data_IF_792505001574
#
_entry.id   IF_792505001574
#
_cell.length_a   1.000
_cell.length_b   1.000
_cell.length_c   1.000
_cell.angle_alpha   90.00
_cell.angle_beta   90.00
_cell.angle_gamma   90.00
#
_symmetry.space_group_name_H-M   'P 1'
#
loop_
_entity.id
_entity.type
_entity.pdbx_description
1 polymer ?
#
# COMPACT_ATOMS: atom_id res chain seq x y z
N UNK A 1 -34.90 -18.90 21.80
CA UNK A 1 -34.47 -19.44 21.12
C UNK A 1 -32.81 -18.38 20.85
N UNK A 2 -32.37 -18.12 21.85
CA UNK A 2 -31.05 -17.47 21.64
C UNK A 2 -30.21 -18.06 20.49
N UNK A 3 -30.14 -16.64 19.78
CA UNK A 3 -28.76 -17.19 18.45
C UNK A 3 -27.62 -17.04 18.79
N UNK A 4 -26.68 -18.12 19.20
CA UNK A 4 -25.47 -17.88 19.88
C UNK A 4 -24.79 -17.02 18.28
N UNK A 5 -24.53 -15.58 18.65
CA UNK A 5 -23.85 -14.49 18.30
C UNK A 5 -22.64 -15.08 17.92
N UNK A 6 -22.00 -15.12 17.14
CA UNK A 6 -21.01 -15.74 16.87
C UNK A 6 -19.83 -14.28 17.28
N UNK A 7 -18.82 -14.73 18.32
CA UNK A 7 -18.17 -13.70 18.73
C UNK A 7 -16.75 -13.79 17.74
N UNK A 8 -17.49 -11.95 17.28
CA UNK A 8 -16.31 -11.69 16.21
C UNK A 8 -14.67 -11.41 16.98
N UNK A 9 -14.21 -11.61 16.33
CA UNK A 9 -12.72 -11.51 16.84
C UNK A 9 -11.42 -11.39 15.39
N UNK A 10 -10.03 -11.13 15.86
CA UNK A 10 -9.32 -11.49 14.73
C UNK A 10 -9.56 -12.70 13.81
N UNK A 11 -9.54 -13.93 13.77
CA UNK A 11 -9.66 -14.91 13.62
C UNK A 11 -10.57 -14.86 12.28
N UNK A 12 -11.81 -14.73 13.21
CA UNK A 12 -13.09 -14.47 12.39
C UNK A 12 -12.82 -13.78 11.00
N UNK A 13 -12.36 -12.39 11.52
CA UNK A 13 -12.02 -11.15 10.13
C UNK A 13 -10.86 -12.07 9.40
N UNK A 14 -9.89 -12.83 9.51
CA UNK A 14 -9.35 -13.07 8.88
C UNK A 14 -9.98 -14.37 7.73
N UNK A 15 -10.57 -15.25 8.23
CA UNK A 15 -11.64 -16.09 7.57
C UNK A 15 -12.44 -15.16 6.67
N UNK A 16 -12.86 -14.06 7.13
CA UNK A 16 -13.92 -13.13 6.19
C UNK A 16 -12.89 -12.80 4.94
N UNK A 17 -11.93 -12.23 4.96
CA UNK A 17 -11.02 -11.57 4.41
C UNK A 17 -10.21 -12.48 3.12
N UNK A 18 -10.33 -13.67 3.54
CA UNK A 18 -9.13 -14.77 3.24
C UNK A 18 -9.17 -14.81 1.42
N UNK A 19 -10.74 -15.18 0.76
CA UNK A 19 -10.72 -15.50 -0.50
C UNK A 19 -10.66 -13.59 -1.37
N UNK A 20 -10.52 -12.79 -0.60
CA UNK A 20 -10.14 -11.73 -0.93
C UNK A 20 -8.42 -11.33 -1.32
N UNK A 21 -7.88 -11.96 -0.21
CA UNK A 21 -6.59 -12.22 0.00
C UNK A 21 -5.30 -12.94 -1.29
N UNK A 22 -6.53 -14.43 -1.27
CA UNK A 22 -5.97 -15.22 -2.10
C UNK A 22 -6.49 -14.43 -3.47
N UNK A 23 -6.85 -14.02 -3.99
CA UNK A 23 -7.27 -13.22 -5.04
C UNK A 23 -6.11 -12.17 -5.30
N UNK A 24 -5.98 -11.29 -4.26
CA UNK A 24 -4.48 -10.51 -4.73
C UNK A 24 -3.49 -11.10 -4.87
N UNK A 25 -3.07 -12.02 -4.21
CA UNK A 25 -2.29 -12.69 -4.42
C UNK A 25 -1.97 -13.60 -5.72
N UNK A 26 -2.57 -14.18 -6.29
CA UNK A 26 -2.95 -14.84 -7.53
C UNK A 26 -3.20 -13.53 -8.58
N UNK A 27 -2.82 -12.48 -8.55
CA UNK A 27 -3.17 -11.34 -9.18
C UNK A 27 -2.51 -11.41 -10.40
N UNK A 28 -2.92 -11.16 -11.63
CA UNK A 28 -1.98 -11.50 -12.64
C UNK A 28 -1.42 -10.15 -13.17
N UNK A 29 -1.58 -9.22 -12.58
CA UNK A 29 0.13 -8.27 -12.57
C UNK A 29 0.87 -8.88 -12.00
N UNK A 30 0.90 -9.64 -11.31
CA UNK A 30 2.60 -9.98 -11.14
C UNK A 30 3.37 -11.24 -11.93
N UNK A 31 2.56 -11.79 -12.91
CA UNK A 31 3.06 -12.76 -13.86
C UNK A 31 3.29 -11.32 -15.28
N UNK A 32 2.58 -10.23 -15.41
CA UNK A 32 2.88 -9.13 -16.16
C UNK A 32 3.68 -8.51 -16.17
N UNK A 33 4.55 -8.52 -15.35
CA UNK A 33 5.73 -7.39 -15.06
C UNK A 33 7.39 -8.60 -15.30
N UNK A 34 7.27 -8.61 -16.37
CA UNK A 34 8.22 -9.24 -17.30
C UNK A 34 10.02 -8.25 -17.74
N UNK A 35 9.52 -7.07 -17.62
CA UNK A 35 10.82 -6.34 -18.15
C UNK A 35 10.69 -4.91 -17.37
N UNK A 36 12.09 -4.71 -16.84
CA UNK A 36 12.25 -3.07 -16.65
C UNK A 36 11.56 -2.23 -16.55
N UNK A 37 10.80 -1.64 -17.98
CA UNK A 37 10.11 -0.51 -18.21
C UNK A 37 8.47 -0.72 -17.55
N UNK A 38 8.11 -2.42 -17.22
CA UNK A 38 7.29 -2.72 -16.46
C UNK A 38 7.43 -2.57 -14.98
N UNK A 39 8.25 -2.76 -14.47
CA UNK A 39 8.36 -2.84 -13.03
C UNK A 39 8.60 -0.70 -12.87
N UNK A 40 9.14 0.13 -13.69
CA UNK A 40 8.72 1.36 -13.96
C UNK A 40 7.28 1.95 -13.47
N UNK A 41 6.93 0.84 -14.60
CA UNK A 41 4.82 1.49 -14.77
C UNK A 41 4.60 0.98 -13.11
N UNK A 42 4.86 -0.40 -12.80
CA UNK A 42 4.28 -1.04 -11.26
C UNK A 42 4.61 0.38 -10.57
N UNK A 43 6.24 0.93 -10.03
CA UNK A 43 6.41 1.80 -8.61
C UNK A 43 5.92 3.01 -9.31
N UNK A 44 5.92 3.36 -10.67
CA UNK A 44 5.28 4.78 -10.47
C UNK A 44 3.58 4.89 -10.25
N UNK A 45 2.99 4.18 -10.11
CA UNK A 45 1.41 3.81 -9.79
C UNK A 45 1.21 3.27 -7.89
N UNK A 46 2.50 2.56 -7.78
CA UNK A 46 2.77 1.65 -6.65
C UNK A 46 2.66 2.64 -5.22
N UNK A 47 3.69 3.62 -5.70
CA UNK A 47 4.00 5.03 -4.73
C UNK A 47 2.64 5.58 -4.21
N UNK A 48 1.70 5.37 -5.04
CA UNK A 48 0.42 6.18 -3.88
C UNK A 48 0.16 4.93 -2.79
N UNK A 49 0.25 4.09 -2.98
CA UNK A 49 0.13 2.97 -1.67
C UNK A 49 1.33 2.97 -0.72
N UNK A 50 2.33 3.41 -0.95
CA UNK A 50 3.41 3.30 -0.32
C UNK A 50 3.08 4.86 0.93
N UNK A 51 2.92 5.84 0.03
CA UNK A 51 2.16 7.24 0.68
C UNK A 51 0.49 6.92 1.76
N UNK A 52 -0.09 6.46 0.94
CA UNK A 52 -1.61 5.85 1.43
C UNK A 52 -1.19 5.59 2.94
N UNK A 53 -0.50 4.30 3.23
CA UNK A 53 0.39 4.13 4.19
C UNK A 53 0.90 4.50 5.15
N UNK A 54 1.80 5.76 5.20
CA UNK A 54 2.29 6.86 5.31
C UNK A 54 1.32 7.65 6.43
N UNK A 55 -0.10 7.94 5.05
CA UNK A 55 -0.73 8.94 5.70
C UNK A 55 -1.71 8.10 6.91
N UNK A 56 -2.01 6.48 6.13
CA UNK A 56 -2.82 5.84 7.81
C UNK A 56 -2.25 6.36 8.98
N UNK A 57 -0.70 5.23 9.15
CA UNK A 57 0.25 5.42 9.90
C UNK A 57 0.42 7.01 10.80
N UNK A 58 0.28 8.18 10.21
CA UNK A 58 -0.19 9.12 10.66
C UNK A 58 -1.35 9.95 11.28
N UNK A 59 -2.45 9.26 10.79
CA UNK A 59 -3.92 9.33 11.18
C UNK A 59 -3.95 8.48 12.14
N UNK A 60 -3.81 7.40 12.32
CA UNK A 60 -3.38 6.75 14.12
C UNK A 60 -2.31 7.23 14.99
N UNK A 61 -1.14 7.67 14.63
CA UNK A 61 -0.52 8.36 15.49
C UNK A 61 -0.81 9.85 16.23
N UNK A 62 -2.00 10.46 15.31
CA UNK A 62 -2.37 11.59 15.91
C UNK A 62 -3.77 11.28 16.80
N UNK A 63 -4.12 10.01 16.12
CA UNK A 63 -5.51 9.28 17.38
C UNK A 63 -4.82 8.77 18.59
N UNK A 64 -3.80 8.00 18.56
CA UNK A 64 -3.70 6.78 19.47
C UNK A 64 -2.32 7.82 20.37
N UNK A 65 -1.93 9.35 20.35
CA UNK A 65 -0.80 9.59 21.22
C UNK A 65 -0.76 11.05 20.88
N UNK A 66 -0.30 11.57 22.32
CA UNK A 66 -0.06 13.86 21.79
C UNK A 66 0.51 13.90 21.05
N UNK A 67 0.19 14.25 20.03
CA UNK A 67 1.07 15.08 18.84
C UNK A 67 1.21 16.85 19.45
N UNK A 68 0.16 16.95 20.25
CA UNK A 68 -0.11 18.45 20.77
C UNK A 68 0.77 19.29 21.65
N UNK A 69 0.57 20.36 21.86
CA UNK A 69 1.22 21.24 22.75
C UNK A 69 0.59 22.33 23.43
N UNK A 70 0.37 22.23 24.65
CA UNK A 70 1.40 21.37 25.96
C UNK A 70 0.75 19.98 25.74
N UNK A 71 1.68 19.02 25.95
CA UNK A 71 1.41 17.55 26.03
C UNK A 71 0.52 17.31 27.07
N UNK A 72 -0.16 16.39 27.25
CA UNK A 72 -0.55 15.51 28.16
C UNK A 72 -0.45 13.72 27.53
N UNK A 73 -0.88 12.71 28.69
CA UNK A 73 -0.42 11.51 28.64
C UNK A 73 -2.23 11.46 27.36
N UNK A 74 -1.59 10.07 26.98
CA UNK A 74 -3.38 9.51 26.43
C UNK A 74 -3.25 8.50 27.30
N UNK A 75 -4.56 8.11 27.13
CA UNK A 75 -5.36 6.96 28.21
C UNK A 75 -4.94 6.03 28.06
N UNK A 76 -4.38 4.96 27.01
CA UNK A 76 -4.08 3.81 26.56
C UNK A 76 -2.47 3.97 25.86
N UNK A 77 -1.25 3.65 27.04
CA UNK A 77 -0.33 3.88 26.60
C UNK A 77 0.50 2.35 25.90
N UNK A 78 -0.60 1.70 26.05
CA UNK A 78 -0.01 0.05 25.24
C UNK A 78 -0.57 0.63 23.54
N UNK A 79 -1.46 1.27 23.41
CA UNK A 79 -1.82 1.65 21.74
C UNK A 79 -0.86 2.56 21.02
N UNK A 80 -0.45 3.70 22.34
CA UNK A 80 0.67 4.57 21.89
C UNK A 80 1.91 4.04 21.71
N UNK A 81 2.35 3.11 22.33
CA UNK A 81 3.80 2.01 22.05
C UNK A 81 3.86 2.14 21.09
N UNK A 82 2.69 0.68 20.61
CA UNK A 82 2.33 -0.14 19.14
C UNK A 82 2.85 1.30 17.91
N UNK A 83 1.89 1.94 18.21
CA UNK A 83 2.03 3.00 16.91
C UNK A 83 2.97 3.80 16.90
N UNK A 84 3.89 4.10 17.83
CA UNK A 84 5.01 4.67 17.92
C UNK A 84 6.70 4.00 17.31
N UNK A 85 6.79 2.42 18.13
CA UNK A 85 7.21 1.62 17.29
C UNK A 85 7.02 1.38 16.20
N UNK A 86 6.10 1.41 15.29
CA UNK A 86 5.42 1.14 13.67
C UNK A 86 6.31 3.00 13.59
N UNK A 87 5.96 3.66 13.47
CA UNK A 87 6.07 5.21 13.25
C UNK A 87 8.01 5.59 13.22
N UNK A 88 8.47 5.04 14.20
CA UNK A 88 9.87 5.04 14.66
C UNK A 88 10.22 4.42 13.11
N UNK A 89 10.05 3.20 12.97
CA UNK A 89 10.64 2.19 11.87
C UNK A 89 10.59 2.93 10.51
N UNK A 90 9.29 3.49 9.69
CA UNK A 90 8.64 3.70 8.78
C UNK A 90 9.56 5.09 8.73
N UNK A 91 9.02 6.05 9.29
CA UNK A 91 9.79 7.56 9.30
C UNK A 91 11.22 7.67 9.20
N UNK A 92 11.88 6.73 10.21
CA UNK A 92 13.50 6.72 10.60
C UNK A 92 14.10 5.35 10.04
N UNK A 93 13.95 4.38 9.63
CA UNK A 93 14.68 3.37 8.67
C UNK A 93 16.41 3.75 8.57
N UNK A 94 17.01 2.99 8.45
CA UNK A 94 18.11 2.81 7.41
C UNK A 94 18.42 2.25 6.64
N UNK A 95 19.18 2.61 5.25
CA UNK A 95 19.39 2.53 4.14
C UNK A 95 20.40 1.77 4.15
N UNK A 96 20.51 0.79 2.91
CA UNK A 96 22.03 -0.10 2.40
C UNK A 96 23.04 0.81 3.19
N UNK A 97 23.22 1.87 3.16
CA UNK A 97 24.76 2.59 3.64
C UNK A 97 24.92 2.74 5.01
N UNK A 98 23.30 3.28 6.00
CA UNK A 98 23.14 2.98 7.24
C UNK A 98 22.67 4.36 7.36
N UNK A 99 22.21 5.39 6.01
CA UNK A 99 21.62 6.07 6.25
C UNK A 99 19.92 6.42 6.74
N UNK A 100 20.08 7.32 7.68
CA UNK A 100 18.46 7.36 7.93
C UNK A 100 17.38 8.02 7.05
N UNK A 101 16.25 7.12 6.43
CA UNK A 101 15.18 7.34 5.43
C UNK A 101 14.31 7.08 5.92
N UNK A 102 12.73 7.30 5.55
CA UNK A 102 11.85 7.23 5.50
C UNK A 102 11.28 6.07 4.47
N UNK A 103 10.57 4.55 4.89
CA UNK A 103 9.79 3.76 3.28
C UNK A 103 9.74 4.56 2.34
N UNK A 104 9.02 5.91 2.96
CA UNK A 104 8.98 6.48 1.58
C UNK A 104 10.23 7.04 0.29
N UNK A 105 11.04 7.52 0.90
CA UNK A 105 12.54 8.07 0.54
C UNK A 105 12.89 6.93 0.17
N UNK A 106 13.27 5.34 0.73
CA UNK A 106 13.67 4.38 0.18
C UNK A 106 13.01 4.09 -0.94
N UNK A 107 12.01 3.72 -1.10
CA UNK A 107 10.72 3.29 -2.60
C UNK A 107 11.17 4.43 -3.66
N UNK A 108 10.95 6.21 -3.20
CA UNK A 108 11.63 6.75 -4.08
C UNK A 108 13.37 6.67 -4.79
N UNK A 109 14.23 6.24 -4.00
CA UNK A 109 16.05 6.32 -4.13
C UNK A 109 15.74 4.76 -5.08
N UNK A 110 14.52 3.92 -4.68
CA UNK A 110 14.56 2.56 -5.83
C UNK A 110 14.34 2.71 -6.84
N UNK A 111 12.60 4.04 -7.23
CA UNK A 111 12.28 4.23 -8.01
C UNK A 111 13.12 4.73 -8.90
N UNK A 112 14.22 5.84 -8.45
CA UNK A 112 15.08 6.39 -9.34
C UNK A 112 16.14 5.27 -9.88
N UNK A 113 16.57 4.65 -9.31
CA UNK A 113 17.66 3.77 -9.29
C UNK A 113 17.04 2.83 -10.50
N UNK A 114 15.82 2.26 -10.84
CA UNK A 114 15.41 1.64 -11.92
C UNK A 114 15.09 2.38 -13.05
N UNK A 115 15.11 3.84 -12.60
CA UNK A 115 14.85 4.71 -13.87
C UNK A 115 13.60 5.23 -13.89
N UNK A 116 12.55 4.95 -12.73
CA UNK A 116 11.10 4.89 -13.33
C UNK A 116 10.62 6.88 -12.66
N UNK A 117 9.71 7.41 -13.69
CA UNK A 117 9.76 8.47 -13.35
C UNK A 117 9.14 8.90 -12.19
N UNK A 118 9.87 10.15 -11.44
CA UNK A 118 9.39 10.29 -10.21
C UNK A 118 8.21 11.59 -9.92
N UNK A 119 8.93 12.12 -11.08
CA UNK A 119 8.14 14.02 -11.11
C UNK A 119 6.94 13.82 -10.99
N UNK A 120 6.17 12.96 -11.45
CA UNK A 120 4.60 13.07 -11.61
C UNK A 120 4.36 12.61 -10.45
N UNK A 121 4.37 11.76 -9.81
CA UNK A 121 3.30 10.95 -8.81
C UNK A 121 3.84 11.89 -7.45
N UNK A 122 4.90 12.21 -7.47
CA UNK A 122 5.56 13.38 -6.55
C UNK A 122 4.67 14.84 -6.32
N UNK A 123 4.85 14.88 -7.95
CA UNK A 123 4.05 16.49 -7.82
C UNK A 123 2.50 16.10 -7.68
N UNK A 124 2.11 14.79 -7.91
CA UNK A 124 0.50 14.51 -7.37
C UNK A 124 0.28 14.66 -6.16
N UNK A 125 0.79 13.97 -5.16
CA UNK A 125 1.27 13.84 -3.86
C UNK A 125 1.25 14.80 -2.64
N UNK A 126 1.80 15.92 -3.65
CA UNK A 126 2.50 17.55 -2.84
C UNK A 126 1.53 18.57 -3.05
N UNK A 127 0.59 18.38 -4.24
CA UNK A 127 -0.66 18.90 -4.55
C UNK A 127 -1.83 18.21 -3.64
N UNK A 128 -2.23 17.02 -3.15
CA UNK A 128 -2.80 16.26 -2.71
C UNK A 128 -2.60 17.10 -1.16
N UNK A 129 -1.21 16.82 -0.66
CA UNK A 129 -1.01 17.03 0.42
C UNK A 129 -0.89 18.27 0.96
N UNK A 130 -0.77 19.40 0.06
CA UNK A 130 -0.73 20.75 0.50
C UNK A 130 -2.47 21.21 0.63
N UNK A 131 -3.64 20.91 -0.40
CA UNK A 131 -4.59 20.77 -0.41
C UNK A 131 -5.18 20.88 0.66
N UNK A 132 -6.86 22.27 0.58
CA UNK A 132 -7.09 22.34 1.63
C UNK A 132 -8.90 21.56 1.67
N UNK A 133 -9.05 20.29 0.64
CA UNK A 133 -9.60 19.64 0.08
C UNK A 133 -8.88 18.38 -0.54
N UNK A 134 -8.53 17.56 0.37
CA UNK A 134 -8.04 16.47 -0.49
C UNK A 134 -9.31 15.65 -0.97
N UNK A 135 -10.05 15.51 -1.49
CA UNK A 135 -11.25 14.72 -2.31
C UNK A 135 -11.06 15.64 -3.76
N UNK A 136 -11.21 16.80 -3.40
CA UNK A 136 -11.17 18.20 -4.72
C UNK A 136 -10.04 17.48 -5.62
N UNK A 137 -9.03 17.71 -4.63
CA UNK A 137 -7.60 17.75 -5.30
C UNK A 137 -7.43 16.39 -5.87
N UNK A 138 -7.79 15.05 -5.43
CA UNK A 138 -7.06 13.38 -6.25
C UNK A 138 -8.74 13.79 -6.88
N UNK A 139 -9.80 14.05 -7.09
CA UNK A 139 -10.59 14.07 -8.28
C UNK A 139 -10.30 15.15 -9.52
N UNK A 140 -9.47 15.64 -9.28
CA UNK A 140 -8.49 16.57 -10.61
C UNK A 140 -7.19 16.12 -11.17
N UNK A 141 -6.68 15.39 -10.49
CA UNK A 141 -5.47 14.46 -10.74
C UNK A 141 -5.81 13.78 -12.26
N UNK A 142 -4.50 13.92 -13.38
CA UNK A 142 -4.86 12.90 -14.54
C UNK A 142 -4.30 11.68 -13.93
N UNK A 143 -5.04 10.66 -13.16
CA UNK A 143 -4.88 8.98 -12.92
C UNK A 143 -5.56 8.47 -12.80
N UNK A 144 -5.32 7.33 -13.52
CA UNK A 144 -6.37 6.04 -12.99
C UNK A 144 -7.79 6.07 -12.43
N UNK A 145 -8.74 5.83 -13.24
CA UNK A 145 -10.10 5.65 -11.74
C UNK A 145 -10.19 4.85 -10.58
N UNK A 146 -9.64 4.10 -10.58
CA UNK A 146 -9.31 3.03 -9.94
C UNK A 146 -8.21 3.41 -8.37
N UNK A 147 -6.78 4.34 -9.01
CA UNK A 147 -6.24 4.94 -8.25
C UNK A 147 -6.78 5.56 -7.39
N UNK A 148 -7.69 6.61 -8.27
CA UNK A 148 -8.57 7.45 -7.42
C UNK A 148 -9.32 6.93 -6.71
N UNK A 149 -9.77 5.93 -6.55
CA UNK A 149 -10.98 5.35 -5.72
C UNK A 149 -10.17 4.96 -4.62
N UNK A 150 -8.72 4.24 -5.14
CA UNK A 150 -8.44 3.50 -3.51
C UNK A 150 -7.89 4.87 -2.76
N UNK A 151 -7.31 5.80 -3.33
CA UNK A 151 -7.27 7.02 -2.47
C UNK A 151 -8.46 7.51 -1.63
N UNK A 152 -9.17 8.17 -2.16
CA UNK A 152 -10.89 8.24 -1.63
C UNK A 152 -10.98 7.30 -0.81
N UNK A 153 -10.73 6.48 -0.89
CA UNK A 153 -11.12 5.48 0.19
C UNK A 153 -10.71 5.77 1.35
N UNK A 154 -9.38 5.51 1.66
CA UNK A 154 -8.38 5.75 2.40
C UNK A 154 -8.59 7.24 3.16
N UNK A 155 -9.21 8.47 2.41
CA UNK A 155 -9.08 9.77 3.05
C UNK A 155 -10.48 9.60 3.36
N UNK A 156 -11.64 8.79 2.98
CA UNK A 156 -13.00 8.88 3.80
C UNK A 156 -12.68 8.63 4.99
N UNK A 157 -12.28 7.39 5.40
CA UNK A 157 -12.33 6.86 6.54
C UNK A 157 -11.60 7.54 7.57
N UNK A 158 -10.05 8.11 7.23
CA UNK A 158 -9.03 9.27 8.33
C UNK A 158 -9.80 10.35 8.76
N UNK A 159 -10.56 10.76 7.37
CA UNK A 159 -11.74 11.83 7.86
C UNK A 159 -12.94 11.47 9.16
N UNK A 160 -13.57 10.15 8.58
CA UNK A 160 -14.49 9.51 9.44
C UNK A 160 -13.78 9.48 10.69
N UNK A 161 -12.82 9.43 11.03
CA UNK A 161 -11.73 9.73 12.07
C UNK A 161 -12.29 8.67 13.20
N UNK A 162 -12.44 7.65 13.00
CA UNK A 162 -13.03 5.98 14.33
C UNK A 162 -11.21 5.67 14.28
N UNK A 163 -10.42 5.84 15.10
CA UNK A 163 -9.54 4.74 15.08
C UNK A 163 -9.14 3.25 14.90
N UNK A 164 -10.85 2.57 15.04
CA UNK A 164 -10.46 0.95 14.93
C UNK A 164 -10.99 0.61 13.57
N UNK A 165 -11.66 1.73 12.69
CA UNK A 165 -11.62 1.34 11.75
C UNK A 165 -10.54 2.02 10.37
N UNK A 166 -9.80 2.99 11.42
CA UNK A 166 -8.08 3.33 10.54
C UNK A 166 -7.55 1.94 11.04
N UNK A 167 -7.43 1.28 11.63
CA UNK A 167 -6.58 0.32 12.71
C UNK A 167 -6.72 -0.38 11.67
N UNK A 168 -7.85 -1.54 11.12
CA UNK A 168 -8.72 -2.26 10.78
C UNK A 168 -7.78 -1.87 9.04
N UNK A 169 -8.32 -0.95 8.33
CA UNK A 169 -7.34 -0.48 7.10
C UNK A 169 -6.47 -0.97 7.16
N UNK A 170 -5.31 -0.07 8.12
CA UNK A 170 -3.55 -0.51 8.04
C UNK A 170 -3.24 -1.76 8.34
N UNK A 171 -4.19 -2.63 9.45
CA UNK A 171 -3.80 -3.86 9.32
C UNK A 171 -3.80 -4.87 9.00
N UNK A 172 -5.12 -5.05 8.12
CA UNK A 172 -5.81 -6.09 7.48
C UNK A 172 -5.94 -5.37 5.59
N UNK A 173 -5.99 -4.63 5.64
CA UNK A 173 -5.60 -3.58 3.68
C UNK A 173 -4.05 -3.32 3.57
N UNK A 174 -2.71 -3.55 4.76
CA UNK A 174 -1.65 -3.07 4.65
C UNK A 174 -0.95 -4.08 4.99
N UNK A 175 -0.67 -3.71 6.41
CA UNK A 175 0.25 -4.41 6.88
C UNK A 175 0.59 -5.71 7.12
N UNK A 176 -0.40 -6.11 7.35
CA UNK A 176 -0.20 -8.35 7.40
C UNK A 176 -0.78 -8.29 6.13
N UNK A 177 -0.61 -7.70 4.96
CA UNK A 177 -0.62 -7.88 3.56
C UNK A 177 0.58 -7.88 2.66
N UNK A 178 1.50 -7.12 3.10
CA UNK A 178 2.11 -6.51 2.56
C UNK A 178 3.89 -7.68 2.47
N UNK A 179 3.82 -8.33 3.23
CA UNK A 179 4.93 -9.70 3.20
C UNK A 179 4.42 -10.17 2.37
N UNK A 180 3.20 -10.81 2.28
CA UNK A 180 2.97 -11.48 1.23
C UNK A 180 2.84 -11.48 -0.32
N UNK A 181 2.52 -9.96 -0.30
CA UNK A 181 2.10 -9.40 -1.83
C UNK A 181 3.68 -9.34 -3.03
N UNK A 182 4.60 -8.56 -1.32
CA UNK A 182 6.52 -8.80 -1.79
C UNK A 182 7.58 -9.37 -2.30
N UNK A 183 6.95 -10.57 -1.57
CA UNK A 183 7.15 -12.09 -2.03
C UNK A 183 6.87 -12.42 -3.39
N UNK A 184 5.58 -12.43 -3.45
CA UNK A 184 5.20 -12.57 -4.73
C UNK A 184 5.49 -11.83 -5.88
N UNK A 185 5.72 -10.72 -5.65
CA UNK A 185 6.58 -9.31 -6.41
C UNK A 185 8.33 -9.93 -6.70
N UNK A 186 8.80 -10.73 -5.35
CA UNK A 186 10.38 -10.56 -5.78
C UNK A 186 10.13 -12.07 -6.36
N UNK A 187 9.30 -13.02 -6.05
CA UNK A 187 10.08 -14.08 -6.91
C UNK A 187 9.70 -14.02 -8.49
N UNK A 188 9.02 -13.06 -8.82
CA UNK A 188 8.82 -12.49 -10.53
C UNK A 188 9.67 -12.07 -10.65
N UNK A 189 10.67 -10.90 -10.03
CA UNK A 189 11.97 -10.11 -10.34
C UNK A 189 13.23 -11.16 -10.49
N UNK A 190 13.33 -12.13 -9.69
CA UNK A 190 14.20 -13.34 -9.61
C UNK A 190 14.41 -14.33 -10.64
N UNK A 191 12.93 -14.89 -11.69
CA UNK A 191 12.48 -15.06 -12.80
C UNK A 191 12.82 -14.42 -14.09
N UNK A 192 12.59 -13.51 -13.99
CA UNK A 192 12.32 -12.15 -15.39
C UNK A 192 13.21 -11.36 -15.52
N UNK A 193 14.07 -10.70 -14.47
CA UNK A 193 14.81 -9.41 -14.81
C UNK A 193 16.17 -9.47 -13.66
N UNK A 194 17.28 -10.39 -14.81
CA UNK A 194 18.25 -10.72 -14.48
C UNK A 194 19.45 -9.94 -14.93
N UNK A 195 19.61 -8.99 -15.94
CA UNK A 195 20.49 -8.25 -16.63
C UNK A 195 20.62 -7.01 -15.70
N UNK A 196 19.63 -6.29 -14.91
CA UNK A 196 19.37 -5.20 -14.64
C UNK A 196 19.68 -5.08 -12.76
N UNK A 197 20.35 -3.66 -12.63
CA UNK A 197 20.34 -4.01 -10.91
C UNK A 197 19.65 -2.95 -10.52
N UNK A 198 18.77 -3.87 -9.66
CA UNK A 198 17.11 -3.09 -8.94
C UNK A 198 17.62 -4.01 -7.43
N UNK A 199 18.88 -3.83 -7.25
CA UNK A 199 19.15 -4.03 -5.71
C UNK A 199 18.41 -3.43 -4.53
N UNK A 200 18.40 -1.56 -4.92
CA UNK A 200 17.63 -0.71 -3.46
C UNK A 200 16.08 -1.16 -3.66
N UNK A 201 15.63 -1.68 -4.70
CA UNK A 201 13.76 -2.25 -4.37
C UNK A 201 14.16 -3.21 -4.42
N UNK A 202 14.77 -4.00 -4.63
CA UNK A 202 14.44 -5.52 -3.33
C UNK A 202 15.07 -5.41 -2.33
N UNK A 203 15.99 -4.51 -1.71
CA UNK A 203 16.58 -4.11 -0.52
C UNK A 203 15.21 -3.41 0.42
N UNK A 204 14.62 -2.90 -0.31
CA UNK A 204 12.88 -2.04 0.15
C UNK A 204 12.19 -3.57 0.31
N UNK A 205 11.81 -4.60 -0.63
CA UNK A 205 10.56 -5.37 -0.65
C UNK A 205 11.43 -6.11 0.61
N UNK A 206 12.52 -6.57 1.03
CA UNK A 206 13.27 -7.59 1.92
C UNK A 206 12.84 -7.33 3.25
N UNK A 207 13.38 -5.28 3.17
CA UNK A 207 13.26 -4.96 4.59
C UNK A 207 11.63 -4.67 5.02
N UNK A 208 11.04 -4.76 4.25
CA UNK A 208 9.37 -4.74 4.90
C UNK A 208 8.96 -6.07 4.90
N UNK A 209 9.38 -6.71 3.98
CA UNK A 209 8.77 -8.50 4.67
C UNK A 209 9.70 -8.58 6.17
N UNK A 210 10.58 -8.56 6.34
CA UNK A 210 11.60 -9.00 7.41
C UNK A 210 10.62 -8.25 9.12
N UNK A 211 10.50 -6.70 8.53
CA UNK A 211 10.04 -5.95 10.03
C UNK A 211 7.89 -6.25 10.37
N UNK A 212 7.66 -6.24 9.41
CA UNK A 212 6.65 -6.58 8.95
C UNK A 212 5.49 -8.26 9.66
N UNK A 213 6.74 -8.69 8.62
CA UNK A 213 6.54 -10.43 9.44
C UNK A 213 6.19 -10.64 11.21
N UNK A 214 7.91 -10.30 11.74
CA UNK A 214 8.08 -10.69 12.67
C UNK A 214 7.84 -9.55 13.77
N UNK A 215 7.47 -8.20 13.28
CA UNK A 215 7.30 -7.10 14.57
C UNK A 215 5.70 -6.50 14.29
N UNK A 216 5.83 -5.54 12.85
CA UNK A 216 4.55 -4.50 13.05
C UNK A 216 3.31 -5.38 12.63
N UNK A 217 3.00 -6.39 12.15
CA UNK A 217 1.92 -7.38 11.53
C UNK A 217 1.09 -7.81 12.81
N UNK A 218 2.27 -8.48 14.01
CA UNK A 218 1.29 -8.99 15.27
C UNK A 218 0.99 -7.45 16.32
N UNK A 219 1.87 -6.39 16.41
CA UNK A 219 1.53 -4.96 16.82
C UNK A 219 0.18 -4.38 16.34
N UNK A 220 0.18 -4.15 14.61
CA UNK A 220 -1.31 -3.89 14.32
C UNK A 220 -2.35 -4.96 14.39
N UNK A 221 -1.90 -6.01 15.18
CA UNK A 221 -3.40 -7.22 14.94
C UNK A 221 -3.84 -7.09 16.41
N UNK A 222 -2.52 -6.41 17.93
CA UNK A 222 -2.85 -6.30 19.15
C UNK A 222 -3.49 -5.13 18.89
N UNK A 223 -3.02 -4.06 18.22
CA UNK A 223 -3.69 -2.50 18.34
C UNK A 223 -5.06 -2.85 17.77
N UNK A 224 -5.84 -3.52 16.79
CA UNK A 224 -7.27 -3.52 16.08
C UNK A 224 -7.85 -4.38 17.73
N UNK A 225 -7.44 -5.15 17.75
CA UNK A 225 -8.32 -6.26 19.25
C UNK A 225 -8.21 -4.82 20.39
N UNK A 226 -7.68 -4.17 20.46
CA UNK A 226 -7.46 -2.95 21.81
C UNK A 226 -8.08 -2.09 21.61
N UNK A 227 -8.49 -1.34 20.25
CA UNK A 227 -9.08 -0.70 20.49
C UNK A 227 -11.12 -1.03 19.74
N UNK A 228 -11.13 -2.49 19.43
CA UNK A 228 -12.53 -2.87 19.02
C UNK A 228 -12.77 -3.28 20.78
N UNK A 229 -12.02 -3.97 21.93
CA UNK A 229 -12.41 -4.40 22.72
C UNK A 229 -13.29 -5.74 22.61
N UNK A 230 -14.51 -5.65 23.96
CA UNK A 230 -15.31 -6.19 23.50
C UNK A 230 -16.86 -5.53 22.98
N UNK A 231 -16.59 -4.49 22.16
CA UNK A 231 -17.76 -3.86 21.14
C UNK A 231 -17.68 -4.43 20.29
N UNK A 232 -19.01 -5.26 20.01
CA UNK A 232 -19.70 -6.07 18.80
C UNK A 232 -19.84 -4.79 17.89
N UNK A 233 -20.15 -3.82 18.24
CA UNK A 233 -20.54 -3.06 16.82
C UNK A 233 -19.22 -2.29 16.37
N UNK A 234 -18.12 -2.25 16.82
CA UNK A 234 -16.32 -2.26 16.98
C UNK A 234 -16.49 -2.81 15.71
N UNK A 235 -16.66 -4.75 15.90
CA UNK A 235 -16.15 -5.86 15.49
C UNK A 235 -17.11 -5.73 13.90
N UNK A 236 -17.75 -5.44 14.21
CA UNK A 236 -18.88 -5.10 12.59
C UNK A 236 -18.27 -4.55 12.01
N UNK A 237 -17.97 -3.35 12.53
CA UNK A 237 -17.14 -2.50 12.03
C UNK A 237 -16.12 -2.58 10.78
N UNK A 238 -15.45 -3.00 11.53
CA UNK A 238 -13.72 -3.67 10.90
C UNK A 238 -14.03 -4.74 10.34
N UNK A 239 -15.12 -5.66 10.47
CA UNK A 239 -14.98 -6.57 9.08
C UNK A 239 -15.61 -5.90 7.65
N UNK A 240 -16.93 -5.13 7.80
CA UNK A 240 -16.66 -4.50 6.57
C UNK A 240 -15.43 -4.05 6.19
N UNK A 241 -15.20 -2.82 6.52
CA UNK A 241 -13.94 -1.82 6.78
C UNK A 241 -12.89 -2.94 5.56
N UNK A 242 -12.61 -3.80 6.39
CA UNK A 242 -11.50 -4.68 6.26
C UNK A 242 -11.49 -5.26 4.56
N UNK A 243 -12.98 -5.96 4.57
CA UNK A 243 -13.55 -6.45 3.32
C UNK A 243 -13.53 -5.08 2.32
N UNK A 244 -13.90 -4.01 2.17
CA UNK A 244 -13.74 -2.97 1.62
C UNK A 244 -12.39 -2.38 0.99
N UNK A 245 -11.30 -2.48 2.04
CA UNK A 245 -9.92 -2.33 1.99
C UNK A 245 -9.15 -3.35 1.03
N UNK A 246 -9.39 -4.44 0.55
CA UNK A 246 -9.16 -5.74 -0.26
C UNK A 246 -9.55 -4.90 -1.11
N UNK A 247 -10.93 -4.86 -1.60
CA UNK A 247 -11.46 -4.61 -3.15
C UNK A 247 -11.05 -3.43 -3.62
N UNK A 248 -10.57 -2.12 -2.35
CA UNK A 248 -9.91 -0.97 -3.09
C UNK A 248 -8.65 -1.23 -3.45
N UNK A 249 -7.74 -2.34 -2.82
CA UNK A 249 -6.40 -2.64 -3.11
C UNK A 249 -6.44 -3.53 -4.50
N UNK A 250 -7.25 -4.45 -4.53
CA UNK A 250 -8.12 -5.35 -6.30
C UNK A 250 -7.74 -4.10 -7.04
N UNK A 251 -8.54 -3.06 -6.61
CA UNK A 251 -8.84 -2.26 -7.93
C UNK A 251 -7.55 -1.14 -7.93
N UNK A 252 -6.84 -1.02 -7.21
CA UNK A 252 -4.99 -0.57 -7.32
C UNK A 252 -4.27 -1.99 -8.57
N UNK A 253 -4.52 -2.54 -7.97
CA UNK A 253 -3.97 -3.72 -8.90
C UNK A 253 -4.05 -3.84 -10.23
N UNK A 254 -5.56 -3.47 -10.40
CA UNK A 254 -6.07 -4.04 -11.70
C UNK A 254 -5.58 -2.41 -12.53
N UNK A 255 -5.74 -1.57 -12.17
CA UNK A 255 -5.54 -0.15 -12.23
C UNK A 255 -3.99 0.00 -13.29
N UNK A 256 -2.98 -1.22 -12.22
CA UNK A 256 -0.94 -1.23 -12.67
C UNK A 256 -1.45 -2.06 -13.91
N UNK A 257 -2.19 -3.12 -14.18
CA UNK A 257 -2.09 -4.10 -14.80
C UNK A 257 -2.57 -3.22 -16.07
N UNK A 258 -4.01 -2.76 -15.97
CA UNK A 258 -4.47 -2.08 -17.54
C UNK A 258 -3.31 -1.22 -17.90
N UNK A 259 -2.56 -0.71 -17.24
CA UNK A 259 -1.27 0.51 -17.83
C UNK A 259 -0.30 -0.76 -18.17
N UNK A 260 0.00 -1.65 -17.83
CA UNK A 260 0.91 -2.67 -18.32
C UNK A 260 0.71 -3.24 -19.82
N UNK A 261 -0.59 -3.75 -19.41
CA UNK A 261 -1.54 -4.18 -21.05
C UNK A 261 -1.62 -3.03 -21.96
N UNK A 262 -1.92 -2.07 -22.02
CA UNK A 262 -1.60 -0.67 -22.57
C UNK A 262 -0.68 -0.42 -23.45
N UNK A 263 0.35 -0.46 -22.81
CA UNK A 263 1.88 -0.32 -23.21
C UNK A 263 2.26 -1.59 -24.24
N UNK A 264 1.88 -2.82 -23.76
CA UNK A 264 2.56 -3.81 -24.33
C UNK A 264 1.68 -3.57 -25.63
N UNK A 265 0.55 -3.29 -25.98
CA UNK A 265 -0.05 -3.29 -27.36
C UNK A 265 0.17 -2.03 -28.17
N UNK A 266 0.71 -0.73 -27.40
CA UNK A 266 1.47 0.49 -28.16
C UNK A 266 2.85 -0.32 -28.60
N UNK A 267 3.82 -0.81 -28.08
CA UNK A 267 5.25 -1.62 -28.24
C UNK A 267 4.99 -2.41 -29.71
N UNK A 268 3.99 -3.32 -29.58
CA UNK A 268 3.82 -4.21 -30.61
C UNK A 268 2.98 -3.34 -32.18
N UNK A 269 2.26 -2.30 -31.82
CA UNK A 269 2.27 -2.24 -33.23
C UNK A 269 3.33 -1.02 -33.66
N UNK A 270 3.95 -0.87 -32.68
CA UNK A 270 5.70 0.01 -33.49
C UNK A 270 6.54 -1.03 -34.14
N UNK A 271 6.48 -1.85 -33.99
CA UNK A 271 7.35 -3.36 -34.51
C UNK A 271 6.80 -3.59 -35.51
N UNK A 272 5.13 -3.85 -35.70
CA UNK A 272 4.48 -4.34 -36.86
C UNK A 272 4.70 -2.97 -37.80
N UNK A 273 4.48 -1.91 -37.58
CA UNK A 273 4.91 -0.72 -38.65
C UNK A 273 6.34 -0.45 -38.90
N UNK A 274 7.17 -0.70 -38.02
CA UNK A 274 8.61 -1.01 -38.49
C UNK A 274 9.32 -2.02 -39.88
N UNK A 275 8.20 -3.24 -39.13
CA UNK A 275 8.64 -3.95 -39.83
C UNK A 275 7.87 -3.90 -41.80
N UNK A 276 6.66 -3.17 -41.97
CA UNK A 276 5.67 -3.00 -42.69
C UNK A 276 6.69 -1.74 -43.52
N UNK A 277 7.47 -0.92 -42.88
CA UNK A 277 7.97 -0.14 -43.62
C UNK A 277 9.69 -0.50 -44.50
N UNK A 278 10.23 -1.78 -43.81
CA UNK A 278 11.11 -2.20 -44.39
C UNK A 278 11.25 -3.23 -45.12
N UNK A 279 9.73 -3.60 -45.72
CA UNK A 279 9.26 -4.21 -46.42
C UNK A 279 8.84 -3.39 -48.26
N UNK A 280 8.71 -2.29 -48.47
CA UNK A 280 8.78 -1.35 -49.16
C UNK A 280 9.57 -1.13 -50.08
N UNK A 281 10.97 -0.77 -49.53
CA UNK A 281 12.22 -0.61 -49.92
C UNK A 281 12.72 -1.54 -51.01
N UNK A 282 12.40 -2.72 -51.56
CA UNK A 282 13.25 -3.65 -52.31
C UNK A 282 12.22 -3.25 -54.21
#
# INVERSE_FOLDING_TARGET
MHLNKKKVNIEYIEGKIKSLRDKLLNHRLYSNIERIEDLQIFTENHIYAVWDFMSLLKALQIKLTCTKTPWVPNNNSQTAYLINEIVLAEETDVNQLGERKSHYELYIDAMIDIGAKIEFPTKNINEIASSKNVFASIDNLELHKNIKEFLRFTFSVIEEGKPHKIAAIFTFGRENLIPNMFNEILREFEKNIKDKDISKLIYYFERHIELDEDEHGPMALEMVSMLAENDQKKWDEIEKISIEALEKRILLWDAINDQLEKKSWSGERSLENETYSLSFDK
#
